data_IF_853452399167
#
_entry.id   IF_853452399167
#
_cell.length_a   1.000
_cell.length_b   1.000
_cell.length_c   1.000
_cell.angle_alpha   90.00
_cell.angle_beta   90.00
_cell.angle_gamma   90.00
#
_symmetry.space_group_name_H-M   'P 1'
#
loop_
_entity.id
_entity.type
_entity.pdbx_description
1 polymer ?
#
# COMPACT_ATOMS: atom_id res chain seq x y z
N UNK A 1 7.52 -24.90 16.87
CA UNK A 1 7.96 -23.86 15.74
C UNK A 1 9.39 -24.67 14.42
N UNK A 2 8.48 -25.65 13.55
CA UNK A 2 9.05 -25.94 12.45
C UNK A 2 9.29 -24.63 11.58
N UNK A 3 10.36 -23.94 11.75
CA UNK A 3 10.62 -22.73 10.87
C UNK A 3 10.82 -23.01 9.54
N UNK A 4 10.69 -21.63 8.65
CA UNK A 4 10.89 -21.11 7.35
C UNK A 4 12.40 -21.89 6.66
N UNK A 5 12.88 -22.38 7.49
CA UNK A 5 14.34 -22.31 7.37
C UNK A 5 14.53 -23.56 5.94
N UNK A 6 14.09 -24.42 6.14
CA UNK A 6 13.73 -25.56 5.19
C UNK A 6 13.80 -25.43 3.74
N UNK A 7 12.74 -23.47 3.72
CA UNK A 7 12.46 -23.64 1.96
C UNK A 7 13.39 -23.15 1.14
N UNK A 8 14.19 -22.43 1.92
CA UNK A 8 15.45 -21.26 2.04
C UNK A 8 16.74 -22.37 1.98
N UNK A 9 16.85 -23.34 2.74
CA UNK A 9 17.78 -24.49 2.47
C UNK A 9 18.50 -24.21 1.55
N UNK A 10 17.55 -24.91 0.18
CA UNK A 10 17.89 -25.67 -1.13
C UNK A 10 19.10 -23.84 -1.66
N UNK A 11 18.69 -22.74 -1.50
CA UNK A 11 19.47 -21.42 -1.74
C UNK A 11 20.41 -21.22 -1.44
N UNK A 12 20.38 -21.36 -0.02
CA UNK A 12 21.58 -21.41 0.69
C UNK A 12 22.59 -22.51 0.57
N UNK A 13 22.74 -23.82 0.14
CA UNK A 13 23.41 -25.04 0.09
C UNK A 13 23.96 -24.79 -1.24
N UNK A 14 23.36 -23.42 -1.97
CA UNK A 14 24.06 -23.77 -3.57
C UNK A 14 25.42 -23.79 -3.82
N UNK A 15 25.96 -24.82 -4.17
CA UNK A 15 27.09 -25.04 -5.00
C UNK A 15 27.33 -24.59 -6.52
N UNK A 16 28.27 -24.11 -7.27
CA UNK A 16 28.56 -23.64 -8.55
C UNK A 16 28.05 -24.43 -9.80
N UNK A 17 27.40 -25.89 -9.18
CA UNK A 17 26.83 -26.64 -10.47
C UNK A 17 25.23 -26.45 -10.66
N UNK A 18 24.91 -26.27 -9.64
CA UNK A 18 23.21 -26.04 -9.67
C UNK A 18 22.85 -24.69 -9.32
N UNK A 19 21.79 -23.89 -10.87
CA UNK A 19 21.42 -22.69 -10.28
C UNK A 19 19.75 -22.73 -9.75
N UNK A 20 20.27 -22.65 -8.24
CA UNK A 20 18.67 -22.96 -7.75
C UNK A 20 18.00 -21.24 -7.70
N UNK A 21 17.05 -21.08 -8.27
CA UNK A 21 16.04 -19.91 -8.34
C UNK A 21 16.02 -19.33 -6.79
N UNK A 22 16.48 -18.07 -7.15
CA UNK A 22 16.26 -17.35 -5.94
C UNK A 22 14.70 -17.56 -5.37
N UNK A 23 14.69 -17.50 -3.75
CA UNK A 23 13.41 -17.51 -3.37
C UNK A 23 13.09 -16.04 -3.70
N UNK A 24 11.64 -15.68 -4.59
CA UNK A 24 10.85 -14.84 -4.44
C UNK A 24 9.89 -14.45 -3.43
N UNK A 25 9.87 -13.13 -2.71
CA UNK A 25 8.66 -13.01 -1.67
C UNK A 25 6.92 -13.54 -2.56
N UNK A 26 5.87 -13.82 -2.39
CA UNK A 26 4.95 -13.64 -3.08
C UNK A 26 4.47 -12.24 -2.62
N UNK A 27 3.65 -12.23 -3.79
CA UNK A 27 3.38 -10.97 -4.39
C UNK A 27 2.16 -10.83 -5.29
N UNK A 28 0.92 -9.86 -4.58
CA UNK A 28 -0.28 -9.80 -5.71
C UNK A 28 0.07 -9.03 -7.23
N UNK A 29 -0.57 -9.07 -8.11
CA UNK A 29 0.01 -8.63 -9.39
C UNK A 29 -0.43 -6.90 -9.00
N UNK A 30 -1.37 -6.33 -7.98
CA UNK A 30 -1.39 -5.20 -7.97
C UNK A 30 -0.82 -4.62 -6.87
N UNK A 31 -0.06 -5.59 -6.23
CA UNK A 31 0.96 -5.10 -4.76
C UNK A 31 2.55 -4.99 -5.62
N UNK A 32 2.50 -6.02 -7.04
CA UNK A 32 3.77 -5.80 -7.61
C UNK A 32 4.24 -4.53 -8.25
N UNK A 33 3.07 -4.39 -9.25
CA UNK A 33 2.84 -2.81 -9.51
C UNK A 33 2.99 -1.89 -8.58
N UNK A 34 2.56 -1.41 -7.62
CA UNK A 34 2.72 -0.15 -6.78
C UNK A 34 4.13 -0.50 -6.50
N UNK A 35 5.02 -1.62 -6.13
CA UNK A 35 6.59 -1.30 -5.72
C UNK A 35 7.19 -1.28 -6.73
N UNK A 36 7.02 -1.89 -8.05
CA UNK A 36 7.55 -1.16 -9.66
C UNK A 36 7.05 0.41 -9.64
N UNK A 37 6.19 0.98 -9.64
CA UNK A 37 6.05 2.16 -10.10
C UNK A 37 6.25 3.41 -8.79
N UNK A 38 6.93 2.52 -7.74
CA UNK A 38 7.63 3.34 -6.56
C UNK A 38 9.11 3.42 -6.98
N UNK A 39 9.50 2.21 -7.24
CA UNK A 39 11.03 2.18 -7.51
C UNK A 39 11.01 3.00 -9.28
N UNK A 40 10.83 2.84 -10.23
CA UNK A 40 10.14 3.78 -11.24
C UNK A 40 10.44 5.50 -11.43
N UNK A 41 9.08 5.78 -10.22
CA UNK A 41 8.86 7.23 -10.23
C UNK A 41 10.14 7.78 -8.94
N UNK A 42 10.86 7.11 -8.20
CA UNK A 42 12.01 7.99 -7.18
C UNK A 42 11.37 8.55 -6.18
N UNK A 43 9.71 8.21 -5.89
CA UNK A 43 8.96 8.89 -4.91
C UNK A 43 10.02 9.03 -3.53
N UNK A 44 9.60 10.08 -2.71
CA UNK A 44 10.27 10.49 -1.80
C UNK A 44 10.04 9.69 -0.71
N UNK A 45 10.87 9.00 0.35
CA UNK A 45 10.77 7.78 1.05
C UNK A 45 10.52 6.36 0.54
N UNK A 46 10.74 6.18 -0.72
CA UNK A 46 10.44 4.80 -1.54
C UNK A 46 11.44 3.62 -0.52
N UNK A 47 11.99 3.99 -0.36
CA UNK A 47 13.10 2.70 0.67
C UNK A 47 12.02 2.62 1.92
N UNK A 48 11.36 3.31 2.58
CA UNK A 48 10.79 2.94 3.69
C UNK A 48 9.30 2.60 3.34
N UNK A 49 8.52 3.24 2.16
CA UNK A 49 7.76 2.43 1.14
C UNK A 49 8.01 1.28 0.86
N UNK A 50 9.34 0.55 0.43
CA UNK A 50 9.02 -0.45 0.11
C UNK A 50 9.23 -1.13 1.36
N UNK A 51 9.81 -0.93 2.23
CA UNK A 51 9.80 -2.12 3.62
C UNK A 51 8.67 -1.98 4.20
N UNK A 52 7.78 -0.88 4.02
CA UNK A 52 6.24 -0.99 5.27
C UNK A 52 5.36 -2.04 4.13
N UNK A 53 5.27 -1.71 2.76
CA UNK A 53 4.42 -2.60 1.66
C UNK A 53 5.03 -4.08 1.66
N UNK A 54 6.22 -4.30 1.68
CA UNK A 54 6.95 -5.48 1.50
C UNK A 54 6.37 -6.33 2.69
N UNK A 55 6.15 -5.50 4.47
CA UNK A 55 6.07 -6.07 5.36
C UNK A 55 4.05 -6.87 5.32
N UNK A 56 3.38 -6.26 4.36
CA UNK A 56 2.48 -7.08 4.58
C UNK A 56 2.42 -8.37 3.83
N UNK A 57 1.46 -9.46 4.54
CA UNK A 57 1.48 -10.73 3.73
C UNK A 57 0.83 -10.86 2.58
N UNK A 58 0.70 -11.72 1.72
CA UNK A 58 0.28 -12.41 0.70
C UNK A 58 -1.39 -11.91 0.57
N UNK A 59 -1.68 -13.02 1.70
CA UNK A 59 -2.70 -13.16 2.09
C UNK A 59 -3.93 -11.18 2.50
N UNK A 60 -3.13 -10.63 3.01
CA UNK A 60 -3.93 -9.56 3.13
C UNK A 60 -3.34 -8.57 1.83
N UNK A 61 -2.53 -8.64 1.16
CA UNK A 61 -2.63 -7.59 0.50
C UNK A 61 -3.42 -8.26 -1.05
N UNK A 62 -3.80 -9.29 -1.13
CA UNK A 62 -5.14 -10.01 -2.05
C UNK A 62 -6.41 -9.47 -0.61
N UNK A 63 -6.37 -9.42 -0.11
CA UNK A 63 -7.56 -9.19 1.04
C UNK A 63 -7.84 -7.36 0.97
N UNK A 64 -6.68 -7.01 0.82
CA UNK A 64 -6.38 -5.32 0.50
C UNK A 64 -7.22 -5.23 -0.46
N UNK A 65 -6.63 -5.67 -1.86
CA UNK A 65 -6.70 -5.48 -2.86
C UNK A 65 -8.03 -5.48 -3.25
N UNK A 66 -9.04 -6.57 -2.93
CA UNK A 66 -10.53 -6.83 -3.20
C UNK A 66 -11.05 -5.43 -2.88
N UNK A 67 -10.94 -5.36 -1.69
CA UNK A 67 -11.46 -4.34 -0.77
C UNK A 67 -11.28 -2.63 -1.63
N UNK A 68 -9.92 -2.49 -1.94
CA UNK A 68 -9.64 -1.68 -3.09
C UNK A 68 -10.82 -1.43 -4.35
N UNK A 69 -10.59 -2.41 -4.85
CA UNK A 69 -11.41 -2.92 -5.95
C UNK A 69 -13.02 -2.70 -5.89
N UNK A 70 -13.60 -2.94 -4.93
CA UNK A 70 -14.89 -2.70 -4.03
C UNK A 70 -15.32 -1.66 -4.28
N UNK A 71 -14.46 -0.45 -3.81
CA UNK A 71 -14.54 0.75 -3.26
C UNK A 71 -13.94 1.93 -4.47
N UNK A 72 -13.34 1.35 -5.48
CA UNK A 72 -12.88 1.86 -6.44
C UNK A 72 -14.78 2.13 -7.77
N UNK A 73 -14.99 0.70 -7.33
CA UNK A 73 -16.17 0.93 -8.25
C UNK A 73 -17.68 1.28 -7.94
N UNK A 74 -17.47 1.87 -6.47
CA UNK A 74 -18.43 2.63 -5.75
C UNK A 74 -18.79 3.89 -6.16
N UNK A 75 -17.30 4.33 -5.80
CA UNK A 75 -16.93 6.03 -6.44
C UNK A 75 -16.98 5.93 -8.21
N UNK A 76 -16.69 5.34 -8.62
CA UNK A 76 -16.66 5.13 -10.18
C UNK A 76 -17.88 5.36 -11.12
N UNK A 77 -18.30 7.05 -11.59
CA UNK A 77 -19.19 7.19 -12.17
C UNK A 77 -20.68 7.70 -11.33
N UNK A 78 -19.94 8.26 -10.13
CA UNK A 78 -21.35 8.89 -9.20
C UNK A 78 -21.04 10.03 -9.65
N UNK A 79 -22.24 10.86 -9.95
CA UNK A 79 -22.21 12.07 -10.68
C UNK A 79 -22.53 13.08 -8.99
N UNK A 80 -22.67 12.97 -8.01
CA UNK A 80 -23.34 13.58 -6.77
C UNK A 80 -21.97 12.84 -5.59
N UNK A 81 -21.00 12.92 -5.75
CA UNK A 81 -19.87 12.02 -4.89
C UNK A 81 -19.30 13.61 -4.47
N UNK A 82 -19.05 13.86 -3.33
CA UNK A 82 -18.74 14.89 -2.29
C UNK A 82 -17.85 14.90 -1.57
N UNK A 83 -16.85 15.93 -0.97
CA UNK A 83 -15.83 15.67 -0.02
C UNK A 83 -15.92 14.43 0.91
N UNK A 84 -17.09 14.89 1.87
CA UNK A 84 -17.70 13.76 2.93
C UNK A 84 -18.16 12.69 2.41
N UNK A 85 -18.38 11.96 1.21
CA UNK A 85 -18.16 10.83 0.56
C UNK A 85 -17.20 10.09 0.64
N UNK A 86 -15.87 10.77 0.59
CA UNK A 86 -14.40 10.19 0.23
C UNK A 86 -14.14 9.43 1.24
N UNK A 87 -14.08 8.35 1.17
CA UNK A 87 -13.96 7.31 2.56
C UNK A 87 -12.53 6.32 1.89
N UNK A 88 -11.85 5.73 2.87
CA UNK A 88 -10.14 4.95 2.18
C UNK A 88 -10.95 3.73 3.12
N UNK A 89 -10.12 2.25 2.91
CA UNK A 89 -9.69 1.38 2.87
C UNK A 89 -8.62 1.04 3.68
N UNK A 90 -8.40 0.75 5.09
CA UNK A 90 -6.93 0.16 5.51
C UNK A 90 -6.72 -1.27 6.11
N UNK A 91 -4.95 -0.89 6.15
CA UNK A 91 -4.92 -2.37 6.69
C UNK A 91 -3.49 -2.05 7.62
N UNK A 92 -3.71 -2.92 9.38
CA UNK A 92 -2.35 -2.64 9.57
C UNK A 92 -1.47 -3.53 9.33
N UNK A 93 -0.45 -2.95 8.98
CA UNK A 93 1.21 -3.51 9.00
C UNK A 93 1.71 -3.62 10.27
N UNK A 94 1.63 -4.84 10.93
CA UNK A 94 1.60 -5.21 12.00
C UNK A 94 3.04 -6.14 11.91
N UNK A 95 4.42 -5.77 12.00
CA UNK A 95 5.41 -6.82 12.04
C UNK A 95 6.42 -5.75 13.43
N UNK A 96 7.93 -6.88 13.34
CA UNK A 96 8.58 -6.11 14.49
C UNK A 96 9.20 -4.65 14.10
N UNK A 97 9.47 -4.44 12.58
CA UNK A 97 10.31 -3.18 12.02
C UNK A 97 9.38 -2.32 11.88
N UNK A 98 8.35 -2.33 11.93
CA UNK A 98 7.08 -1.85 11.07
C UNK A 98 5.48 -1.14 11.95
N UNK A 99 5.79 -0.09 12.52
CA UNK A 99 4.17 0.00 12.75
C UNK A 99 3.44 1.06 12.10
N UNK A 100 3.15 0.53 11.05
CA UNK A 100 2.00 1.23 10.00
C UNK A 100 0.80 0.91 9.43
N UNK A 101 -0.21 1.66 8.91
CA UNK A 101 -1.54 1.42 8.35
C UNK A 101 -0.66 1.84 6.88
N UNK A 102 -1.41 1.39 6.04
CA UNK A 102 -1.71 1.20 4.97
C UNK A 102 -3.13 1.52 4.27
N UNK A 103 -3.03 2.84 3.52
CA UNK A 103 -4.51 3.11 3.27
C UNK A 103 -4.44 3.45 1.80
N UNK A 104 -5.75 2.71 1.14
CA UNK A 104 -6.34 3.50 -0.42
C UNK A 104 -7.55 3.94 -0.51
N UNK A 105 -7.53 5.26 -1.07
CA UNK A 105 -8.55 6.02 -0.63
C UNK A 105 -8.92 6.60 -2.49
N UNK A 106 -10.05 5.77 -3.16
CA UNK A 106 -10.44 6.20 -4.48
C UNK A 106 -10.76 7.33 -4.28
N UNK A 107 -10.73 8.07 -5.71
CA UNK A 107 -11.41 9.77 -5.56
C UNK A 107 -11.32 9.81 -7.02
N UNK A 108 -12.24 10.75 -7.29
CA UNK A 108 -12.54 11.38 -8.70
C UNK A 108 -11.98 12.30 -8.58
N UNK A 109 -11.64 12.92 -10.46
CA UNK A 109 -10.18 14.01 -11.11
C UNK A 109 -10.67 15.00 -10.28
N UNK A 110 -11.67 15.63 -10.02
CA UNK A 110 -12.03 16.57 -9.82
C UNK A 110 -11.24 16.95 -8.31
N UNK A 111 -11.31 15.98 -7.19
CA UNK A 111 -10.89 16.05 -6.14
C UNK A 111 -9.15 16.07 -5.74
N UNK A 112 -8.71 16.18 -6.68
CA UNK A 112 -6.84 16.31 -6.80
C UNK A 112 -6.51 17.61 -6.00
N UNK A 113 -7.30 18.87 -6.69
CA UNK A 113 -6.89 20.34 -6.55
C UNK A 113 -6.97 20.16 -4.53
N UNK A 114 -7.45 19.52 -3.68
CA UNK A 114 -7.91 19.57 -2.83
C UNK A 114 -7.10 18.24 -1.71
N UNK A 115 -6.48 17.07 -3.02
CA UNK A 115 -5.83 16.32 -2.40
C UNK A 115 -5.05 16.23 -0.85
N UNK A 116 -4.17 17.23 -0.51
CA UNK A 116 -3.82 17.23 0.53
C UNK A 116 -4.75 17.23 2.10
N UNK A 117 -6.00 17.68 2.01
CA UNK A 117 -6.95 17.50 2.54
C UNK A 117 -7.47 16.33 2.92
N UNK A 118 -7.94 15.20 2.18
CA UNK A 118 -8.04 14.56 1.95
C UNK A 118 -6.58 13.24 2.43
N UNK A 119 -5.64 13.12 2.19
CA UNK A 119 -4.49 12.47 2.62
C UNK A 119 -4.88 12.89 4.23
N UNK A 120 -4.92 13.82 4.91
CA UNK A 120 -4.56 14.42 6.17
C UNK A 120 -5.75 13.78 7.03
N UNK A 121 -6.85 14.04 6.09
CA UNK A 121 -7.98 13.40 6.89
C UNK A 121 -7.98 11.96 7.25
N UNK A 122 -7.41 11.03 5.87
CA UNK A 122 -7.57 9.65 5.62
C UNK A 122 -5.86 9.25 6.68
N UNK A 123 -5.18 10.12 6.64
CA UNK A 123 -3.88 9.63 7.52
C UNK A 123 -4.40 9.68 8.94
N UNK A 124 -4.86 10.11 9.41
CA UNK A 124 -5.25 10.72 10.74
C UNK A 124 -6.28 9.77 11.38
N UNK A 125 -7.30 9.17 10.49
CA UNK A 125 -8.22 8.16 10.51
C UNK A 125 -7.34 6.87 10.99
N UNK A 126 -6.74 6.24 9.77
CA UNK A 126 -6.11 5.45 10.04
C UNK A 126 -4.89 5.29 10.87
N UNK A 127 -3.91 6.36 11.25
CA UNK A 127 -2.88 6.24 12.67
C UNK A 127 -4.05 5.86 13.69
N UNK A 128 -4.90 6.94 13.82
CA UNK A 128 -6.61 6.27 15.11
C UNK A 128 -6.47 4.97 15.02
N UNK A 129 -7.39 4.53 14.52
CA UNK A 129 -8.22 3.57 13.95
C UNK A 129 -6.89 2.15 14.15
N UNK A 130 -5.70 2.10 13.07
CA UNK A 130 -5.10 1.29 13.67
C UNK A 130 -3.81 1.26 14.45
N UNK A 131 -3.88 1.98 15.53
CA UNK A 131 -2.93 2.88 16.33
C UNK A 131 -1.69 2.54 16.03
N UNK A 132 -1.42 2.98 14.78
CA UNK A 132 -0.31 2.90 14.05
C UNK A 132 0.47 4.37 14.37
N UNK A 133 1.97 4.65 14.27
CA UNK A 133 2.59 5.62 13.93
C UNK A 133 2.92 6.09 12.56
N UNK A 134 2.78 5.59 11.55
CA UNK A 134 3.14 5.68 10.30
C UNK A 134 1.63 5.58 9.71
N UNK A 135 1.43 6.18 8.23
CA UNK A 135 -0.04 5.91 7.60
C UNK A 135 0.70 6.57 5.74
N UNK A 136 0.67 5.17 5.10
CA UNK A 136 0.59 5.36 3.81
C UNK A 136 -0.56 5.56 3.12
N UNK A 137 -1.30 6.95 2.53
CA UNK A 137 -1.75 6.74 2.23
C UNK A 137 -1.55 6.91 -0.05
N UNK A 138 -2.09 6.25 -0.38
CA UNK A 138 -2.14 6.15 -1.42
C UNK A 138 -3.92 6.60 -2.16
N UNK A 139 -3.92 7.66 -2.89
CA UNK A 139 -4.93 8.26 -4.02
C UNK A 139 -5.11 7.07 -5.03
N UNK A 140 -6.23 6.92 -5.72
CA UNK A 140 -6.30 6.39 -6.80
C UNK A 140 -7.61 6.90 -7.41
N UNK A 141 -6.94 7.69 -8.85
CA UNK A 141 -7.96 8.15 -9.58
C UNK A 141 -8.78 7.51 -10.49
N UNK A 142 -10.14 7.17 -10.33
CA UNK A 142 -10.80 5.89 -10.57
C UNK A 142 -11.31 6.66 -12.30
N UNK A 143 -11.32 8.00 -12.37
CA UNK A 143 -11.31 8.14 -14.02
C UNK A 143 -10.36 8.05 -15.46
N UNK A 144 -8.83 9.03 -13.96
CA UNK A 144 -7.93 8.70 -15.07
C UNK A 144 -7.45 7.46 -15.42
N UNK A 145 -7.43 6.84 -15.11
CA UNK A 145 -7.29 5.09 -15.45
C UNK A 145 -5.34 5.11 -15.11
N UNK A 146 -5.24 5.72 -13.59
CA UNK A 146 -3.80 5.91 -13.51
C UNK A 146 -3.79 4.67 -12.18
N UNK A 147 -3.15 3.59 -13.01
CA UNK A 147 -3.14 2.00 -12.36
C UNK A 147 -1.71 2.20 -12.18
N UNK A 148 -0.80 1.68 -10.95
CA UNK A 148 -1.94 1.13 -9.86
C UNK A 148 -2.12 2.69 -8.66
N UNK A 149 -1.63 3.40 -8.86
CA UNK A 149 -1.82 4.41 -8.29
C UNK A 149 -1.76 5.70 -8.82
N UNK A 150 -2.37 6.82 -7.91
CA UNK A 150 -2.43 8.25 -8.45
C UNK A 150 -1.77 9.27 -7.92
N UNK A 151 -1.65 9.06 -6.18
CA UNK A 151 -0.68 9.71 -5.69
C UNK A 151 -0.31 8.28 -4.74
N UNK A 152 1.11 8.61 -3.81
CA UNK A 152 1.49 8.50 -2.74
C UNK A 152 2.26 8.95 -1.39
N UNK A 153 1.60 9.07 -0.56
CA UNK A 153 2.19 9.25 0.42
C UNK A 153 2.53 9.11 2.07
N UNK A 154 3.56 9.25 2.95
CA UNK A 154 3.91 8.67 3.76
C UNK A 154 3.80 9.81 4.97
N UNK A 155 2.89 9.59 5.60
CA UNK A 155 2.37 10.67 7.01
C UNK A 155 2.63 10.11 8.22
N UNK A 156 3.64 10.24 9.13
CA UNK A 156 3.88 10.24 10.47
C UNK A 156 3.33 10.77 11.70
N UNK A 157 2.80 10.37 12.58
CA UNK A 157 1.80 10.65 13.59
C UNK A 157 2.33 11.64 14.46
N UNK A 158 3.88 11.90 14.17
CA UNK A 158 4.32 13.33 14.92
C UNK A 158 4.81 14.27 13.58
N UNK A 159 3.49 14.64 12.99
CA UNK A 159 3.53 15.95 11.92
C UNK A 159 3.38 16.64 12.73
N UNK A 160 4.13 18.05 12.09
CA UNK A 160 3.71 19.54 13.69
C UNK A 160 2.26 19.31 13.20
N UNK A 161 1.32 20.28 13.96
CA UNK A 161 0.25 21.42 13.65
C UNK A 161 0.71 22.39 13.01
#
# INVERSE_FOLDING_TARGET
MYGLSHELEPYFQQTASSPVRKPQRPLCDWWRQILDEISRRKVPRRFELGCILLDLSFEWQQEFEKRVQILCASVKGREKFQMEDVQGTWVRVDSEVSDAAIVAVPVQTHFYPERTKIVDRMALEALEKAEARIAVVMLIDVELGHWPYSGIYVIDRNWPD
#
